data_IF_104749167560
#
_entry.id   IF_104749167560
#
_cell.length_a   1.000
_cell.length_b   1.000
_cell.length_c   1.000
_cell.angle_alpha   90.00
_cell.angle_beta   90.00
_cell.angle_gamma   90.00
#
_symmetry.space_group_name_H-M   'P 1'
#
loop_
_entity.id
_entity.type
_entity.pdbx_description
1 polymer ?
#
# COMPACT_ATOMS: atom_id res chain seq x y z
N UNK A 1 -16.46 2.46 30.30
CA UNK A 1 -15.88 3.69 29.51
C UNK A 1 -15.29 4.32 30.63
N UNK A 2 -13.94 4.52 30.60
CA UNK A 2 -13.26 5.52 31.12
C UNK A 2 -12.78 7.15 30.85
N UNK A 3 -12.64 7.70 31.15
CA UNK A 3 -12.27 9.49 30.73
C UNK A 3 -11.41 9.65 32.27
N UNK A 4 -10.03 9.79 31.19
CA UNK A 4 -9.29 10.61 32.59
C UNK A 4 -9.47 12.47 32.36
N UNK A 5 -8.94 12.97 32.88
CA UNK A 5 -9.43 14.37 33.00
C UNK A 5 -7.81 14.63 33.53
N UNK A 6 -7.08 15.92 33.35
CA UNK A 6 -6.62 16.83 33.76
C UNK A 6 -6.54 17.55 35.19
N UNK A 7 -6.04 18.66 35.27
CA UNK A 7 -6.16 18.96 37.06
C UNK A 7 -6.98 20.64 36.75
N UNK A 8 -7.54 20.87 35.09
CA UNK A 8 -8.41 21.70 34.98
C UNK A 8 -9.84 21.30 34.77
N UNK A 9 -9.86 19.61 34.79
CA UNK A 9 -11.03 19.21 34.37
C UNK A 9 -10.86 18.70 33.11
N UNK A 10 -10.09 18.77 31.63
CA UNK A 10 -9.59 18.58 30.22
C UNK A 10 -9.85 17.17 30.39
N UNK A 11 -10.12 16.92 29.29
CA UNK A 11 -10.71 15.10 28.89
C UNK A 11 -8.95 15.33 28.51
N UNK A 12 -8.19 14.21 28.83
CA UNK A 12 -7.24 13.64 28.59
C UNK A 12 -7.07 12.48 27.56
N UNK A 13 -7.76 11.56 28.20
CA UNK A 13 -8.07 10.05 27.59
C UNK A 13 -9.20 9.39 27.27
N UNK A 14 -9.46 8.87 26.83
CA UNK A 14 -10.83 8.19 26.85
C UNK A 14 -10.42 6.79 26.12
N UNK A 15 -11.21 5.38 26.69
CA UNK A 15 -10.52 4.35 27.19
C UNK A 15 -11.57 3.67 27.84
N UNK A 16 -11.51 2.06 26.96
CA UNK A 16 -12.06 1.03 27.42
C UNK A 16 -11.44 -0.62 27.74
N UNK A 17 -11.84 -0.98 28.82
CA UNK A 17 -11.21 -2.46 29.35
C UNK A 17 -11.80 -3.06 28.37
N UNK A 18 -12.06 -3.07 27.08
CA UNK A 18 -12.62 -4.13 26.28
C UNK A 18 -11.74 -4.49 25.02
N UNK A 19 -11.76 -5.20 24.50
CA UNK A 19 -11.30 -5.71 22.52
C UNK A 19 -11.75 -5.07 21.99
N UNK A 20 -13.36 -5.01 21.80
CA UNK A 20 -14.25 -4.16 20.67
C UNK A 20 -13.67 -3.16 20.94
N UNK A 21 -14.07 -2.00 19.99
CA UNK A 21 -13.97 -0.85 20.37
C UNK A 21 -15.52 -0.19 20.33
N UNK A 22 -15.38 0.70 21.92
CA UNK A 22 -16.97 0.97 21.79
C UNK A 22 -17.17 2.38 20.87
N UNK A 23 -18.50 2.16 20.46
CA UNK A 23 -19.39 3.12 19.54
C UNK A 23 -18.94 4.76 19.97
N UNK A 24 -18.90 5.23 21.01
CA UNK A 24 -18.61 6.44 21.42
C UNK A 24 -16.82 6.73 21.56
N UNK A 25 -16.02 6.02 21.39
CA UNK A 25 -14.31 5.61 21.16
C UNK A 25 -13.85 5.81 19.44
N UNK A 26 -15.18 4.88 19.01
CA UNK A 26 -15.17 4.63 17.22
C UNK A 26 -15.77 6.10 16.70
N UNK A 27 -16.92 6.62 17.71
CA UNK A 27 -17.42 8.24 16.84
C UNK A 27 -16.18 8.92 16.63
N UNK A 28 -15.28 9.30 17.98
CA UNK A 28 -14.14 10.14 18.41
C UNK A 28 -12.68 9.79 17.27
N UNK A 29 -12.57 8.28 17.25
CA UNK A 29 -11.85 7.97 15.77
C UNK A 29 -11.97 8.47 14.50
N UNK A 30 -13.47 8.11 14.15
CA UNK A 30 -13.80 9.07 12.76
C UNK A 30 -13.70 10.49 12.94
N UNK A 31 -13.85 10.91 14.33
CA UNK A 31 -13.81 12.68 13.80
C UNK A 31 -12.26 13.16 13.58
N UNK A 32 -11.29 12.38 14.77
CA UNK A 32 -10.03 13.26 14.70
C UNK A 32 -9.35 12.84 13.50
N UNK A 33 -9.48 11.28 12.48
CA UNK A 33 -8.93 10.32 12.19
C UNK A 33 -9.55 10.71 10.37
N UNK A 34 -10.49 11.20 10.29
CA UNK A 34 -11.13 11.75 9.26
C UNK A 34 -10.97 10.57 7.57
N UNK A 35 -10.52 9.52 8.23
CA UNK A 35 -10.47 8.21 7.18
C UNK A 35 -9.30 7.90 7.98
N UNK A 36 -8.45 6.60 6.46
CA UNK A 36 -7.95 5.84 6.47
C UNK A 36 -6.23 6.69 7.53
N UNK A 37 -5.55 6.52 7.83
CA UNK A 37 -4.42 7.68 8.50
C UNK A 37 -3.00 6.73 7.60
N UNK A 38 -3.07 6.11 6.73
CA UNK A 38 -2.48 5.32 6.14
C UNK A 38 -1.54 6.47 5.16
N UNK A 39 -0.39 6.68 4.77
CA UNK A 39 0.04 7.72 3.91
C UNK A 39 -0.33 7.55 2.35
N UNK A 40 -0.73 8.51 1.90
CA UNK A 40 -1.46 8.48 0.87
C UNK A 40 -2.95 8.17 0.24
N UNK A 41 -3.53 7.52 1.25
CA UNK A 41 -4.90 6.52 1.53
C UNK A 41 -5.89 7.75 1.67
N UNK A 42 -7.26 7.91 0.75
CA UNK A 42 -8.23 8.70 0.44
C UNK A 42 -9.19 8.12 0.54
N UNK A 43 -9.24 6.94 1.79
CA UNK A 43 -10.32 6.03 1.60
C UNK A 43 -11.20 6.69 3.35
N UNK A 44 -12.10 6.84 3.13
CA UNK A 44 -13.36 7.32 4.57
C UNK A 44 -13.38 6.42 5.44
N UNK A 45 -14.11 5.29 4.91
CA UNK A 45 -14.37 4.19 5.62
C UNK A 45 -13.26 3.82 6.28
N UNK A 46 -12.95 3.10 7.68
CA UNK A 46 -12.05 2.29 8.17
C UNK A 46 -12.88 1.55 9.45
N UNK A 47 -11.90 0.68 9.97
CA UNK A 47 -12.01 -0.01 11.12
C UNK A 47 -10.32 0.61 12.24
N UNK A 48 -10.85 0.75 13.43
CA UNK A 48 -10.18 1.43 14.64
C UNK A 48 -8.79 -0.04 14.86
N UNK A 49 -7.69 0.29 14.90
CA UNK A 49 -6.50 -0.64 14.89
C UNK A 49 -6.11 -0.03 16.09
N UNK A 50 -5.68 -0.95 16.99
CA UNK A 50 -4.70 -0.58 17.81
C UNK A 50 -3.15 -0.86 18.03
N UNK A 51 -2.60 0.11 17.88
CA UNK A 51 -0.75 0.01 17.73
C UNK A 51 -0.08 -0.08 18.66
N UNK A 52 -0.26 -0.54 19.69
CA UNK A 52 0.26 -1.76 20.52
C UNK A 52 -1.30 -2.32 20.48
N UNK A 53 -1.17 -3.45 19.82
CA UNK A 53 -2.37 -4.71 19.82
C UNK A 53 -2.38 -4.96 21.52
N UNK A 54 -3.90 -5.21 21.56
CA UNK A 54 -4.51 -5.61 22.31
C UNK A 54 -4.07 -7.03 23.35
N UNK A 55 -3.80 -7.91 22.47
CA UNK A 55 -3.11 -9.52 22.80
C UNK A 55 -1.72 -9.15 23.39
N UNK A 56 -1.40 -7.79 23.04
CA UNK A 56 0.28 -7.76 23.87
C UNK A 56 -0.32 -6.87 25.14
N UNK A 57 -1.52 -6.51 25.58
CA UNK A 57 -1.81 -5.42 26.75
C UNK A 57 -2.06 -4.32 26.25
N UNK A 58 -2.34 -4.00 24.86
CA UNK A 58 -2.52 -2.77 24.75
C UNK A 58 -4.13 -2.36 24.77
N UNK A 59 -4.03 -1.02 25.28
CA UNK A 59 -5.33 -0.78 25.92
C UNK A 59 -6.18 -0.03 24.69
N UNK A 60 -7.81 -0.10 24.83
CA UNK A 60 -8.41 0.28 23.80
C UNK A 60 -8.74 1.84 24.40
N UNK A 61 -7.98 2.55 24.24
CA UNK A 61 -8.17 4.42 24.01
C UNK A 61 -7.80 4.96 22.97
N UNK A 62 -7.96 6.25 22.13
CA UNK A 62 -8.02 7.35 21.48
C UNK A 62 -6.61 6.90 21.22
N UNK A 63 -5.53 7.28 21.71
CA UNK A 63 -4.42 7.22 22.30
C UNK A 63 -3.83 6.19 21.02
N UNK A 64 -4.73 5.26 21.33
CA UNK A 64 -3.47 3.84 21.34
C UNK A 64 -4.32 3.54 19.97
N UNK A 65 -5.68 4.63 19.17
CA UNK A 65 -5.58 3.52 18.39
C UNK A 65 -5.79 4.39 16.90
N UNK A 66 -6.05 3.78 16.11
CA UNK A 66 -5.69 4.65 14.49
C UNK A 66 -7.22 4.19 14.05
N UNK A 67 -7.48 4.65 12.55
CA UNK A 67 -8.49 4.48 11.56
C UNK A 67 -7.83 4.16 10.19
N UNK A 68 -7.95 2.75 9.86
CA UNK A 68 -7.26 2.04 9.01
C UNK A 68 -8.37 1.31 7.92
N UNK A 69 -8.38 1.41 6.50
CA UNK A 69 -9.33 0.92 5.66
C UNK A 69 -8.56 -0.48 5.61
N UNK A 70 -9.39 -1.15 5.08
CA UNK A 70 -9.19 -3.35 5.30
C UNK A 70 -8.00 -3.11 4.34
N UNK A 71 -7.89 -3.23 3.40
CA UNK A 71 -6.05 -3.10 3.54
C UNK A 71 -5.07 -2.97 4.02
N UNK A 72 -4.99 -1.60 4.41
CA UNK A 72 -3.98 -1.18 5.17
C UNK A 72 -4.13 -1.88 6.71
N UNK A 73 -5.38 -1.74 7.17
CA UNK A 73 -5.22 -2.60 8.54
C UNK A 73 -4.40 -4.39 8.31
N UNK A 74 -4.40 -4.67 7.25
CA UNK A 74 -4.27 -6.28 7.29
C UNK A 74 -3.25 -5.65 6.66
N UNK A 75 -2.62 -4.89 5.88
CA UNK A 75 -0.87 -4.82 5.75
C UNK A 75 -0.07 -4.56 7.56
N UNK A 76 -0.81 -3.59 8.11
CA UNK A 76 0.19 -2.81 9.49
C UNK A 76 -0.15 -4.68 10.48
N UNK A 77 -1.03 -5.21 10.26
CA UNK A 77 -1.58 -6.68 11.28
C UNK A 77 -0.46 -8.08 10.59
N UNK A 78 -0.25 -7.92 9.26
CA UNK A 78 -0.21 -9.32 9.02
C UNK A 78 1.39 -8.82 7.56
N UNK A 79 1.51 -8.19 7.30
CA UNK A 79 2.18 -7.75 6.08
C UNK A 79 3.45 -7.60 6.37
N UNK A 80 4.06 -6.97 7.72
CA UNK A 80 5.21 -6.61 8.47
C UNK A 80 5.17 -4.86 8.22
N UNK A 81 4.33 -4.16 8.00
CA UNK A 81 3.99 -2.41 8.12
C UNK A 81 3.80 -2.39 9.67
N UNK A 82 4.91 -0.87 10.08
CA UNK A 82 4.73 -0.85 11.27
C UNK A 82 4.25 0.32 11.49
N UNK A 83 3.40 0.54 12.91
CA UNK A 83 2.68 1.94 12.88
C UNK A 83 3.18 2.49 14.19
N UNK A 84 3.44 3.23 14.21
CA UNK A 84 3.72 4.08 15.85
C UNK A 84 2.94 5.53 16.12
N UNK A 85 2.49 5.78 17.21
CA UNK A 85 2.27 7.30 17.22
C UNK A 85 3.56 7.90 17.98
N UNK A 86 3.52 8.87 17.56
CA UNK A 86 4.96 9.42 17.87
C UNK A 86 4.85 11.11 19.10
N UNK A 87 5.55 11.15 20.17
CA UNK A 87 5.12 12.40 21.10
C UNK A 87 4.17 13.25 20.65
N UNK A 88 5.22 14.16 19.68
CA UNK A 88 3.70 14.84 19.06
C UNK A 88 2.51 14.61 18.78
N UNK A 89 2.05 13.43 18.94
CA UNK A 89 0.61 12.87 18.56
C UNK A 89 0.76 12.17 16.88
N UNK A 90 1.19 13.16 16.09
CA UNK A 90 1.85 12.22 14.67
C UNK A 90 1.77 10.68 14.68
N UNK A 91 1.12 10.33 13.58
CA UNK A 91 1.79 8.82 13.20
C UNK A 91 2.41 8.09 12.42
N UNK A 92 3.49 7.63 12.45
CA UNK A 92 4.29 7.36 11.60
C UNK A 92 4.33 5.80 11.62
N UNK A 93 4.85 6.00 10.08
CA UNK A 93 4.16 4.01 9.23
C UNK A 93 5.67 3.92 8.93
N UNK A 94 6.07 2.59 8.81
CA UNK A 94 7.63 1.72 8.29
C UNK A 94 6.88 0.86 7.70
N UNK A 95 7.89 0.66 6.20
CA UNK A 95 7.88 -0.50 5.32
C UNK A 95 8.39 -1.99 6.02
N UNK A 96 8.46 -2.97 5.62
CA UNK A 96 8.72 -3.79 6.32
C UNK A 96 10.14 -4.07 6.72
N UNK A 97 10.96 -3.17 5.04
CA UNK A 97 12.57 -3.15 5.56
C UNK A 97 12.70 -1.94 6.05
N UNK A 98 11.50 -1.55 7.26
CA UNK A 98 12.18 -0.59 8.15
C UNK A 98 12.56 0.89 8.00
N UNK A 99 12.17 1.26 6.66
CA UNK A 99 12.16 2.66 6.02
C UNK A 99 11.09 3.28 6.48
N UNK A 100 10.68 4.87 7.06
CA UNK A 100 10.27 5.60 6.94
C UNK A 100 8.63 5.69 5.74
N UNK A 101 7.27 5.37 5.86
CA UNK A 101 7.03 6.04 4.89
C UNK A 101 6.31 7.22 4.95
N UNK A 102 6.86 8.52 3.64
CA UNK A 102 6.58 9.77 3.83
C UNK A 102 5.01 9.77 3.54
N UNK A 103 4.14 10.32 4.29
CA UNK A 103 3.03 11.20 3.97
C UNK A 103 2.68 11.38 2.25
N UNK A 104 4.44 12.27 1.89
CA UNK A 104 4.11 12.95 0.45
C UNK A 104 5.39 12.19 -0.27
N UNK A 105 5.08 11.18 -1.00
CA UNK A 105 6.62 10.83 -1.77
C UNK A 105 7.27 11.88 -1.86
N UNK A 106 8.59 12.34 -2.08
CA UNK A 106 9.52 12.93 -2.28
C UNK A 106 9.40 13.19 -3.92
N UNK A 107 9.02 14.50 -4.93
CA UNK A 107 9.07 14.13 -6.09
C UNK A 107 10.24 13.17 -6.51
N UNK A 108 10.27 12.57 -7.87
CA UNK A 108 11.55 12.01 -8.28
C UNK A 108 12.76 13.47 -8.89
N UNK A 109 13.63 12.96 -8.61
CA UNK A 109 14.69 14.61 -9.33
C UNK A 109 14.35 14.30 -10.49
N UNK A 110 14.38 15.03 -11.27
CA UNK A 110 13.88 15.47 -12.97
C UNK A 110 15.14 16.31 -13.87
N UNK A 111 16.12 15.24 -14.42
CA UNK A 111 17.08 15.66 -15.19
C UNK A 111 16.64 16.94 -15.83
N UNK A 112 17.56 18.18 -15.93
CA UNK A 112 17.37 19.22 -16.65
C UNK A 112 17.08 18.90 -18.22
N UNK A 113 17.49 17.94 -18.97
CA UNK A 113 16.98 17.42 -19.74
C UNK A 113 16.40 16.04 -20.21
N UNK A 114 15.22 16.45 -19.49
CA UNK A 114 14.28 14.92 -18.89
C UNK A 114 13.74 14.04 -20.44
N UNK A 115 14.04 14.62 -21.96
CA UNK A 115 13.48 14.00 -22.75
C UNK A 115 15.14 13.39 -23.60
N UNK A 116 16.51 14.00 -23.12
CA UNK A 116 17.16 13.44 -23.40
C UNK A 116 17.83 12.16 -22.73
N UNK A 117 17.56 12.56 -21.45
CA UNK A 117 17.55 11.12 -19.91
C UNK A 117 16.68 9.89 -20.19
N UNK A 118 15.78 10.18 -20.79
CA UNK A 118 14.64 9.20 -21.17
C UNK A 118 14.90 8.26 -22.42
N UNK A 119 15.62 8.96 -23.70
CA UNK A 119 16.10 8.65 -24.84
C UNK A 119 17.06 7.68 -24.43
N UNK A 120 18.23 8.27 -24.03
CA UNK A 120 19.37 7.55 -23.44
C UNK A 120 19.01 6.33 -22.78
N UNK A 121 18.21 6.27 -21.74
CA UNK A 121 17.40 4.81 -20.84
C UNK A 121 17.10 4.23 -22.19
N UNK A 122 16.20 4.73 -22.82
CA UNK A 122 15.49 3.56 -23.48
C UNK A 122 16.21 3.29 -24.48
N UNK A 123 17.37 3.93 -25.22
CA UNK A 123 18.34 3.12 -25.90
C UNK A 123 19.11 2.31 -24.94
N UNK A 124 19.58 2.62 -23.80
CA UNK A 124 20.52 1.39 -23.21
C UNK A 124 19.69 0.28 -23.14
N UNK A 125 18.69 0.19 -22.51
CA UNK A 125 17.31 -0.83 -22.40
C UNK A 125 17.19 -1.43 -23.98
N UNK A 126 17.61 -1.01 -24.61
CA UNK A 126 17.61 -1.92 -26.16
C UNK A 126 15.48 -1.82 -26.47
N UNK A 127 15.07 -0.74 -26.05
CA UNK A 127 13.68 0.36 -26.16
C UNK A 127 13.41 1.17 -27.08
N UNK A 128 13.96 0.77 -28.96
CA UNK A 128 13.67 1.38 -29.82
C UNK A 128 12.40 1.89 -29.99
N UNK A 129 11.87 3.02 -28.87
CA UNK A 129 10.56 3.20 -29.37
C UNK A 129 10.62 4.89 -30.31
N UNK A 130 9.95 4.21 -31.64
CA UNK A 130 9.67 4.55 -32.67
C UNK A 130 7.84 4.86 -32.75
N UNK A 131 7.22 6.08 -34.12
CA UNK A 131 5.57 6.26 -34.21
C UNK A 131 5.22 4.68 -34.28
N UNK A 132 5.60 3.64 -34.27
CA UNK A 132 4.74 2.71 -34.36
C UNK A 132 4.70 1.61 -32.98
N UNK A 133 5.49 1.93 -32.38
CA UNK A 133 5.68 0.89 -31.07
C UNK A 133 3.88 0.94 -30.42
N UNK A 134 3.16 1.64 -30.68
CA UNK A 134 1.83 1.50 -30.07
C UNK A 134 1.52 0.48 -30.83
N UNK A 135 1.31 0.65 -32.40
CA UNK A 135 0.79 -0.53 -33.37
C UNK A 135 0.66 -1.66 -33.39
N UNK A 136 -0.07 -2.29 -33.04
CA UNK A 136 0.05 -3.56 -32.98
C UNK A 136 0.37 -4.02 -34.02
N UNK A 137 1.52 -5.31 -34.09
CA UNK A 137 1.85 -6.23 -35.54
C UNK A 137 0.96 -6.23 -36.70
N UNK A 138 -0.29 -6.34 -35.76
CA UNK A 138 -1.32 -7.01 -36.38
C UNK A 138 -2.27 -6.37 -37.70
N UNK A 139 -2.15 -6.88 -38.62
CA UNK A 139 -2.47 -6.19 -40.36
C UNK A 139 -4.09 -6.91 -40.50
N UNK A 140 -4.80 -7.44 -39.39
CA UNK A 140 -5.98 -7.96 -39.75
C UNK A 140 -6.02 -9.32 -40.01
N UNK A 141 -5.09 -10.10 -39.84
CA UNK A 141 -5.06 -11.42 -40.35
C UNK A 141 -5.55 -12.20 -38.85
N UNK A 142 -6.14 -13.30 -39.27
CA UNK A 142 -6.74 -14.29 -38.64
C UNK A 142 -6.12 -14.29 -37.23
N UNK A 143 -6.62 -14.81 -36.06
CA UNK A 143 -6.29 -14.77 -34.94
C UNK A 143 -5.46 -16.74 -34.86
N UNK A 144 -4.24 -16.79 -35.17
CA UNK A 144 -3.87 -17.65 -35.20
C UNK A 144 -4.03 -18.53 -33.83
N UNK A 145 -5.15 -19.51 -33.61
CA UNK A 145 -5.52 -20.03 -32.13
C UNK A 145 -4.07 -21.28 -32.23
N UNK A 146 -3.77 -21.90 -33.07
CA UNK A 146 -2.80 -23.10 -33.02
C UNK A 146 -1.76 -22.39 -31.74
N UNK A 147 -1.07 -21.59 -32.21
CA UNK A 147 -0.28 -20.39 -32.00
C UNK A 147 -0.36 -19.67 -30.25
N UNK A 148 -1.34 -19.20 -30.28
CA UNK A 148 -2.37 -19.22 -29.17
C UNK A 148 -2.09 -20.15 -27.89
N UNK A 149 -2.63 -21.02 -28.28
CA UNK A 149 -2.51 -22.49 -27.61
C UNK A 149 -1.17 -23.12 -26.97
N UNK A 150 -0.72 -22.65 -27.71
CA UNK A 150 1.05 -23.64 -28.16
C UNK A 150 1.65 -22.54 -27.63
N UNK A 151 1.60 -21.11 -27.13
CA UNK A 151 2.39 -19.82 -25.93
C UNK A 151 1.49 -19.99 -24.55
N UNK A 152 0.53 -20.11 -24.73
CA UNK A 152 -0.16 -19.50 -23.76
C UNK A 152 -0.72 -20.41 -22.50
N UNK A 153 -0.65 -21.86 -23.28
CA UNK A 153 -1.07 -23.31 -22.74
C UNK A 153 -0.17 -23.70 -21.59
N UNK A 154 -0.41 -23.47 -20.52
CA UNK A 154 0.18 -24.11 -19.74
C UNK A 154 1.28 -25.47 -19.45
N UNK A 155 0.38 -26.57 -20.58
CA UNK A 155 1.35 -27.72 -20.54
C UNK A 155 2.77 -27.41 -22.05
N UNK A 156 2.70 -26.41 -22.72
CA UNK A 156 3.44 -25.78 -24.07
C UNK A 156 4.91 -25.31 -23.29
N UNK A 157 4.88 -24.95 -21.64
CA UNK A 157 6.19 -25.01 -21.27
C UNK A 157 7.43 -27.14 -20.92
N UNK A 158 5.82 -27.49 -20.90
CA UNK A 158 6.28 -28.56 -20.55
C UNK A 158 7.00 -29.77 -21.90
N UNK A 159 7.28 -28.75 -23.24
CA UNK A 159 7.41 -29.61 -24.51
C UNK A 159 8.85 -29.18 -24.66
N UNK A 160 9.92 -27.87 -24.36
CA UNK A 160 10.49 -27.12 -24.56
C UNK A 160 11.89 -28.24 -23.98
N UNK A 161 11.90 -29.68 -24.44
CA UNK A 161 12.94 -30.84 -24.21
C UNK A 161 12.89 -31.35 -26.07
N UNK A 162 13.07 -30.50 -26.88
CA UNK A 162 13.38 -31.60 -28.36
C UNK A 162 13.09 -31.04 -29.52
N UNK A 163 14.11 -29.86 -29.67
CA UNK A 163 13.66 -29.35 -31.21
C UNK A 163 15.55 -28.87 -31.31
N UNK A 164 16.37 -30.11 -31.35
CA UNK A 164 17.74 -29.79 -32.16
C UNK A 164 17.84 -30.83 -33.73
N UNK A 165 17.91 -29.81 -33.76
CA UNK A 165 18.74 -30.52 -35.27
C UNK A 165 17.66 -31.13 -36.55
N UNK A 166 17.20 -30.38 -37.75
CA UNK A 166 17.82 -31.24 -38.66
C UNK A 166 16.73 -30.01 -40.05
N UNK A 167 17.19 -30.12 -41.23
CA UNK A 167 17.26 -29.92 -42.78
C UNK A 167 16.20 -27.94 -42.96
#
# INVERSE_FOLDING_TARGET
MVMRHDAHGRVIEVGARTRTIPPAIRRALHHRDRGCRFPGCGVRFGQGHHIRHWANGGPTTLSNLALLCRPHHRAVHEEGYQLARQPDGELRFRRPDGQVLPEVPAPPAVPRDPVHALRARNGADGAHLNARTAMPGWLGEGLDVGYAISVLHPLALRSGGLMGARG
#
